data_IF_159978665683
#
_entry.id   IF_159978665683
#
_cell.length_a   1.000
_cell.length_b   1.000
_cell.length_c   1.000
_cell.angle_alpha   90.00
_cell.angle_beta   90.00
_cell.angle_gamma   90.00
#
_symmetry.space_group_name_H-M   'P 1'
#
loop_
_entity.id
_entity.type
_entity.pdbx_description
1 polymer ?
2 polymer ?
3 polymer ?
4 water ?
#
# COMPACT_ATOMS: atom_id res chain seq x y z
N UNK A 3 1.90 39.54 -14.28
CA UNK A 3 0.49 39.99 -14.26
C UNK A 3 -0.48 38.84 -14.53
N UNK A 4 -1.30 38.47 -13.54
CA UNK A 4 -2.28 37.38 -13.64
C UNK A 4 -2.96 37.24 -15.00
N UNK A 5 -2.69 36.13 -15.66
CA UNK A 5 -3.25 35.86 -16.99
C UNK A 5 -4.75 35.65 -17.03
N UNK A 6 -5.34 35.19 -15.93
CA UNK A 6 -6.78 34.94 -15.91
C UNK A 6 -7.52 35.56 -14.71
N UNK A 7 -8.84 35.42 -14.71
CA UNK A 7 -9.68 35.97 -13.65
C UNK A 7 -9.46 35.31 -12.31
N UNK A 8 -8.81 34.15 -12.31
CA UNK A 8 -8.53 33.46 -11.07
C UNK A 8 -7.03 33.58 -10.81
N UNK A 9 -6.68 34.02 -9.62
CA UNK A 9 -5.29 34.18 -9.27
C UNK A 9 -5.15 33.84 -7.80
N UNK A 10 -5.03 32.55 -7.51
CA UNK A 10 -4.88 32.09 -6.14
C UNK A 10 -3.69 32.78 -5.51
N UNK A 11 -3.94 33.81 -4.69
CA UNK A 11 -2.86 34.53 -4.04
C UNK A 11 -2.76 34.15 -2.55
N UNK A 12 -2.48 32.87 -2.30
CA UNK A 12 -2.38 32.39 -0.93
C UNK A 12 -1.02 31.82 -0.61
N UNK A 13 -0.85 31.40 0.64
CA UNK A 13 0.40 30.79 1.08
C UNK A 13 0.23 29.29 0.85
N UNK A 14 0.86 28.78 -0.21
CA UNK A 14 0.72 27.37 -0.55
C UNK A 14 1.93 26.73 -1.24
N UNK A 15 2.18 25.48 -0.88
CA UNK A 15 3.25 24.70 -1.51
C UNK A 15 2.48 23.62 -2.25
N UNK A 16 2.35 23.79 -3.56
CA UNK A 16 1.61 22.86 -4.39
C UNK A 16 2.54 21.96 -5.20
N UNK A 17 2.38 20.65 -5.03
CA UNK A 17 3.22 19.70 -5.74
C UNK A 17 2.48 18.87 -6.76
N UNK A 18 2.77 19.15 -8.02
CA UNK A 18 2.17 18.42 -9.14
C UNK A 18 2.90 17.10 -9.36
N UNK A 19 2.17 15.99 -9.23
CA UNK A 19 2.75 14.66 -9.44
C UNK A 19 2.09 14.02 -10.65
N UNK A 20 2.86 13.84 -11.72
CA UNK A 20 2.31 13.27 -12.94
C UNK A 20 2.68 11.84 -13.25
N UNK A 21 1.67 11.03 -13.51
CA UNK A 21 1.83 9.62 -13.87
C UNK A 21 2.69 9.55 -15.14
N UNK A 22 3.75 8.77 -15.09
CA UNK A 22 4.63 8.63 -16.23
C UNK A 22 4.53 7.27 -16.91
N UNK A 23 3.51 6.49 -16.54
CA UNK A 23 3.30 5.17 -17.12
C UNK A 23 2.72 5.27 -18.53
N UNK A 24 2.86 4.19 -19.29
CA UNK A 24 2.35 4.13 -20.64
C UNK A 24 0.83 4.12 -20.64
N UNK A 25 0.21 3.99 -19.47
CA UNK A 25 -1.24 3.98 -19.38
C UNK A 25 -1.81 5.23 -20.03
N UNK A 26 -0.95 6.24 -20.16
CA UNK A 26 -1.31 7.48 -20.82
C UNK A 26 -0.41 7.52 -22.06
N UNK A 27 -1.00 7.75 -23.22
CA UNK A 27 -0.20 7.81 -24.44
C UNK A 27 0.63 9.10 -24.44
N UNK A 28 1.41 9.33 -25.48
CA UNK A 28 2.22 10.53 -25.55
C UNK A 28 1.32 11.76 -25.74
N UNK A 29 0.22 11.58 -26.44
CA UNK A 29 -0.69 12.69 -26.67
C UNK A 29 -1.48 12.99 -25.40
N UNK A 30 -1.90 11.94 -24.72
CA UNK A 30 -2.67 12.13 -23.49
C UNK A 30 -1.82 12.76 -22.40
N UNK A 31 -0.55 12.39 -22.36
CA UNK A 31 0.34 12.95 -21.35
C UNK A 31 0.50 14.44 -21.63
N UNK A 32 0.15 14.85 -22.85
CA UNK A 32 0.22 16.25 -23.26
C UNK A 32 -0.90 17.08 -22.67
N UNK A 33 -2.09 16.53 -22.67
CA UNK A 33 -3.26 17.20 -22.12
C UNK A 33 -2.99 17.43 -20.65
N UNK A 34 -2.48 16.40 -19.98
CA UNK A 34 -2.16 16.48 -18.56
C UNK A 34 -1.16 17.58 -18.31
N UNK A 35 -0.10 17.65 -19.13
CA UNK A 35 0.88 18.71 -18.94
C UNK A 35 0.22 20.07 -19.15
N UNK A 36 -0.74 20.12 -20.07
CA UNK A 36 -1.45 21.36 -20.35
C UNK A 36 -2.28 21.71 -19.11
N UNK A 37 -2.86 20.69 -18.50
CA UNK A 37 -3.65 20.87 -17.28
C UNK A 37 -2.77 21.49 -16.20
N UNK A 38 -1.54 21.02 -16.07
CA UNK A 38 -0.61 21.53 -15.07
C UNK A 38 -0.25 22.98 -15.39
N UNK A 39 0.04 23.25 -16.65
CA UNK A 39 0.41 24.61 -17.06
C UNK A 39 -0.72 25.62 -16.76
N UNK A 40 -1.95 25.14 -16.81
CA UNK A 40 -3.13 25.96 -16.53
C UNK A 40 -3.17 26.36 -15.06
N UNK A 41 -3.14 25.37 -14.18
CA UNK A 41 -3.14 25.60 -12.74
C UNK A 41 -2.08 26.63 -12.38
N UNK A 42 -0.91 26.47 -12.95
CA UNK A 42 0.17 27.39 -12.67
C UNK A 42 -0.22 28.78 -13.17
N UNK A 43 -1.02 28.80 -14.24
CA UNK A 43 -1.46 30.06 -14.82
C UNK A 43 -2.51 30.75 -13.93
N UNK A 44 -3.11 29.97 -13.04
CA UNK A 44 -4.12 30.46 -12.13
C UNK A 44 -3.61 30.51 -10.69
N UNK A 45 -2.29 30.55 -10.54
CA UNK A 45 -1.66 30.60 -9.23
C UNK A 45 -0.72 31.79 -9.19
N UNK A 46 -0.41 32.27 -8.00
CA UNK A 46 0.51 33.38 -7.86
C UNK A 46 1.84 32.78 -7.45
N UNK A 47 2.62 32.40 -8.45
CA UNK A 47 3.90 31.76 -8.21
C UNK A 47 5.03 32.68 -7.72
N UNK A 48 5.66 32.28 -6.61
CA UNK A 48 6.78 32.99 -6.00
C UNK A 48 7.05 32.48 -4.57
N UNK A 49 8.32 32.38 -4.21
CA UNK A 49 8.72 31.88 -2.90
C UNK A 49 7.88 32.41 -1.73
N UNK A 50 7.11 33.47 -1.95
CA UNK A 50 6.31 34.03 -0.86
C UNK A 50 4.91 33.43 -0.85
N UNK A 51 4.20 33.57 -1.96
CA UNK A 51 2.85 33.05 -2.05
C UNK A 51 2.77 31.57 -2.37
N UNK A 52 2.43 31.23 -3.62
CA UNK A 52 2.34 29.83 -4.01
C UNK A 52 3.65 29.34 -4.61
N UNK A 53 4.16 28.23 -4.07
CA UNK A 53 5.38 27.64 -4.58
C UNK A 53 4.96 26.35 -5.28
N UNK A 54 5.65 26.00 -6.36
CA UNK A 54 5.30 24.80 -7.10
C UNK A 54 6.46 23.84 -7.33
N UNK A 55 6.09 22.59 -7.52
CA UNK A 55 7.05 21.54 -7.79
C UNK A 55 6.37 20.68 -8.85
N UNK A 56 7.14 20.20 -9.82
CA UNK A 56 6.56 19.35 -10.85
C UNK A 56 7.34 18.06 -10.95
N UNK A 57 6.65 16.94 -10.76
CA UNK A 57 7.32 15.66 -10.82
C UNK A 57 6.62 14.67 -11.74
N UNK A 58 7.44 13.97 -12.54
CA UNK A 58 6.97 12.95 -13.46
C UNK A 58 7.43 11.66 -12.81
N UNK A 59 6.50 10.80 -12.41
CA UNK A 59 6.90 9.57 -11.77
C UNK A 59 6.61 8.30 -12.54
N UNK A 60 7.58 7.39 -12.52
CA UNK A 60 7.49 6.10 -13.19
C UNK A 60 7.82 5.06 -12.11
N UNK A 61 8.89 4.29 -12.29
CA UNK A 61 9.27 3.30 -11.30
C UNK A 61 10.12 4.12 -10.35
N UNK A 62 10.58 5.25 -10.87
CA UNK A 62 11.36 6.19 -10.10
C UNK A 62 10.74 7.54 -10.40
N UNK A 63 11.38 8.62 -10.02
CA UNK A 63 10.79 9.92 -10.29
C UNK A 63 11.80 10.89 -10.85
N UNK A 64 11.30 11.83 -11.65
CA UNK A 64 12.11 12.85 -12.28
C UNK A 64 11.49 14.20 -11.94
N UNK A 65 12.18 14.99 -11.13
CA UNK A 65 11.67 16.29 -10.72
C UNK A 65 12.13 17.38 -11.69
N UNK A 66 11.18 18.06 -12.30
CA UNK A 66 11.52 19.12 -13.22
C UNK A 66 11.54 20.45 -12.48
N UNK A 67 10.68 20.58 -11.48
CA UNK A 67 10.59 21.80 -10.70
C UNK A 67 10.41 21.52 -9.21
N UNK A 68 11.28 22.13 -8.41
CA UNK A 68 11.22 21.99 -6.97
C UNK A 68 10.64 23.25 -6.35
N UNK A 69 10.11 23.14 -5.14
CA UNK A 69 9.51 24.30 -4.45
C UNK A 69 10.42 25.52 -4.30
N UNK A 70 11.71 25.31 -4.07
CA UNK A 70 12.66 26.40 -3.86
C UNK A 70 13.26 26.98 -5.13
N UNK A 71 12.97 26.41 -6.30
CA UNK A 71 13.54 26.93 -7.53
C UNK A 71 13.12 28.38 -7.73
N UNK A 72 14.10 29.26 -7.96
CA UNK A 72 13.80 30.67 -8.17
C UNK A 72 13.77 30.90 -9.67
N UNK A 73 12.56 31.12 -10.20
CA UNK A 73 12.39 31.31 -11.64
C UNK A 73 11.06 31.99 -11.91
N UNK A 74 10.99 32.73 -13.01
CA UNK A 74 9.77 33.42 -13.37
C UNK A 74 8.66 32.41 -13.61
N UNK A 75 7.42 32.77 -13.26
CA UNK A 75 6.35 31.81 -13.49
C UNK A 75 6.25 31.34 -14.96
N UNK A 76 6.73 32.17 -15.88
CA UNK A 76 6.68 31.84 -17.31
C UNK A 76 7.67 30.74 -17.64
N UNK A 77 8.86 30.81 -17.04
CA UNK A 77 9.90 29.83 -17.25
C UNK A 77 9.43 28.49 -16.72
N UNK A 78 8.97 28.49 -15.47
CA UNK A 78 8.47 27.28 -14.82
C UNK A 78 7.35 26.65 -15.64
N UNK A 79 6.47 27.49 -16.19
CA UNK A 79 5.38 26.98 -17.02
C UNK A 79 5.95 26.39 -18.31
N UNK A 80 7.02 26.98 -18.82
CA UNK A 80 7.66 26.48 -20.03
C UNK A 80 8.25 25.10 -19.71
N UNK A 81 9.00 25.02 -18.61
CA UNK A 81 9.61 23.77 -18.19
C UNK A 81 8.59 22.64 -18.09
N UNK A 82 7.48 22.91 -17.41
CA UNK A 82 6.43 21.91 -17.23
C UNK A 82 5.83 21.45 -18.56
N UNK A 83 5.70 22.38 -19.50
CA UNK A 83 5.15 22.08 -20.81
C UNK A 83 6.15 21.29 -21.64
N UNK A 84 7.39 21.22 -21.16
CA UNK A 84 8.45 20.49 -21.84
C UNK A 84 8.80 19.19 -21.11
N UNK A 85 7.98 18.78 -20.16
CA UNK A 85 8.26 17.55 -19.41
C UNK A 85 8.25 16.37 -20.38
N UNK A 86 9.39 15.68 -20.47
CA UNK A 86 9.53 14.54 -21.37
C UNK A 86 8.58 13.40 -21.06
N UNK A 87 7.94 12.87 -22.08
CA UNK A 87 7.02 11.75 -21.94
C UNK A 87 7.80 10.46 -21.58
N UNK A 88 7.55 9.93 -20.38
CA UNK A 88 8.21 8.71 -19.94
C UNK A 88 7.67 7.46 -20.63
N UNK A 89 6.37 7.20 -20.44
CA UNK A 89 5.75 6.05 -21.05
C UNK A 89 6.18 4.71 -20.45
N UNK A 90 6.74 4.73 -19.25
CA UNK A 90 7.22 3.52 -18.57
C UNK A 90 6.11 2.52 -18.31
N UNK A 91 6.47 1.29 -17.99
CA UNK A 91 5.48 0.26 -17.74
C UNK A 91 4.84 0.45 -16.37
N UNK A 92 5.59 1.05 -15.45
CA UNK A 92 5.10 1.31 -14.09
C UNK A 92 5.20 2.78 -13.67
N UNK A 93 4.21 3.22 -12.90
CA UNK A 93 4.17 4.58 -12.35
C UNK A 93 3.87 4.27 -10.87
N UNK A 94 4.91 4.25 -10.06
CA UNK A 94 4.74 3.92 -8.65
C UNK A 94 4.27 5.09 -7.81
N UNK A 95 3.02 5.04 -7.38
CA UNK A 95 2.48 6.11 -6.55
C UNK A 95 3.19 6.06 -5.20
N UNK A 96 3.44 4.85 -4.70
CA UNK A 96 4.13 4.71 -3.41
C UNK A 96 5.44 5.45 -3.38
N UNK A 97 6.30 5.16 -4.35
CA UNK A 97 7.61 5.76 -4.45
C UNK A 97 7.61 7.27 -4.63
N UNK A 98 6.65 7.79 -5.39
CA UNK A 98 6.59 9.23 -5.60
C UNK A 98 6.00 9.91 -4.37
N UNK A 99 5.32 9.16 -3.53
CA UNK A 99 4.77 9.72 -2.32
C UNK A 99 5.92 9.73 -1.33
N UNK A 100 6.77 8.72 -1.42
CA UNK A 100 7.92 8.61 -0.55
C UNK A 100 8.86 9.77 -0.85
N UNK A 101 8.98 10.09 -2.13
CA UNK A 101 9.84 11.17 -2.57
C UNK A 101 9.30 12.51 -2.06
N UNK A 102 7.98 12.65 -2.16
CA UNK A 102 7.28 13.85 -1.72
C UNK A 102 7.50 14.00 -0.21
N UNK A 103 7.35 12.89 0.51
CA UNK A 103 7.50 12.86 1.96
C UNK A 103 8.94 13.03 2.46
N UNK A 104 9.84 12.18 1.99
CA UNK A 104 11.24 12.21 2.42
C UNK A 104 12.22 13.11 1.70
N UNK A 105 11.78 13.80 0.64
CA UNK A 105 12.68 14.69 -0.06
C UNK A 105 12.08 16.08 -0.28
N UNK A 106 10.95 16.14 -0.98
CA UNK A 106 10.32 17.42 -1.22
C UNK A 106 10.02 18.10 0.11
N UNK A 107 9.57 17.31 1.09
CA UNK A 107 9.24 17.86 2.41
C UNK A 107 10.10 17.25 3.52
N UNK A 108 11.37 17.05 3.20
CA UNK A 108 12.37 16.50 4.10
C UNK A 108 12.34 17.36 5.37
N UNK A 109 12.27 18.67 5.16
CA UNK A 109 12.19 19.64 6.25
C UNK A 109 11.04 20.60 5.93
N UNK A 110 10.24 20.95 6.91
CA UNK A 110 9.13 21.86 6.65
C UNK A 110 9.50 23.28 7.10
N UNK A 111 10.06 24.02 6.15
CA UNK A 111 10.53 25.39 6.37
C UNK A 111 9.52 26.50 6.01
N UNK A 112 8.26 26.14 5.81
CA UNK A 112 7.23 27.14 5.49
C UNK A 112 5.92 26.76 6.16
N UNK A 113 5.94 26.61 7.50
CA UNK A 113 4.75 26.25 8.29
C UNK A 113 3.53 27.13 8.09
N UNK A 114 3.73 28.38 7.71
CA UNK A 114 2.63 29.31 7.51
C UNK A 114 1.78 28.99 6.27
N UNK A 115 2.30 28.13 5.40
CA UNK A 115 1.58 27.79 4.16
C UNK A 115 1.10 26.35 4.14
N UNK A 116 0.05 26.11 3.37
CA UNK A 116 -0.49 24.77 3.24
C UNK A 116 0.38 23.98 2.27
N UNK A 117 0.55 22.69 2.55
CA UNK A 117 1.34 21.83 1.67
C UNK A 117 0.43 20.83 0.97
N UNK A 118 0.30 20.97 -0.34
CA UNK A 118 -0.55 20.07 -1.11
C UNK A 118 0.19 19.26 -2.17
N UNK A 119 -0.18 17.98 -2.28
CA UNK A 119 0.40 17.06 -3.26
C UNK A 119 -0.72 16.63 -4.18
N UNK A 120 -0.70 17.14 -5.41
CA UNK A 120 -1.72 16.81 -6.40
C UNK A 120 -1.25 15.58 -7.15
N UNK A 121 -1.81 14.44 -6.78
CA UNK A 121 -1.45 13.16 -7.36
C UNK A 121 -2.27 12.76 -8.60
N UNK A 122 -1.80 13.17 -9.77
CA UNK A 122 -2.47 12.87 -11.05
C UNK A 122 -2.20 11.41 -11.47
N UNK A 123 -3.08 10.52 -11.06
CA UNK A 123 -2.91 9.10 -11.33
C UNK A 123 -3.65 8.59 -12.55
N UNK A 124 -2.95 7.79 -13.36
CA UNK A 124 -3.54 7.19 -14.56
C UNK A 124 -3.38 5.66 -14.57
N UNK A 125 -2.73 5.11 -13.55
CA UNK A 125 -2.48 3.68 -13.52
C UNK A 125 -2.54 2.98 -12.16
N UNK A 126 -2.18 1.71 -12.16
CA UNK A 126 -2.18 0.88 -10.96
C UNK A 126 -0.81 0.24 -10.84
N UNK A 127 -0.11 0.55 -9.75
CA UNK A 127 1.22 0.01 -9.55
C UNK A 127 1.10 -1.42 -9.08
N UNK A 128 2.15 -2.22 -9.31
CA UNK A 128 2.15 -3.62 -8.89
C UNK A 128 2.00 -3.67 -7.36
N UNK A 129 1.15 -4.56 -6.88
CA UNK A 129 0.89 -4.70 -5.46
C UNK A 129 2.17 -4.79 -4.61
N UNK A 130 3.22 -5.39 -5.15
CA UNK A 130 4.46 -5.57 -4.39
C UNK A 130 5.21 -4.27 -4.11
N UNK A 131 4.79 -3.19 -4.75
CA UNK A 131 5.42 -1.90 -4.57
C UNK A 131 4.61 -1.02 -3.62
N UNK A 132 3.52 -1.56 -3.09
CA UNK A 132 2.63 -0.81 -2.22
C UNK A 132 2.70 -1.12 -0.73
N UNK A 133 3.69 -1.88 -0.30
CA UNK A 133 3.76 -2.21 1.12
C UNK A 133 3.68 -0.94 1.96
N UNK A 134 4.54 0.02 1.64
CA UNK A 134 4.59 1.25 2.39
C UNK A 134 3.68 2.38 1.92
N UNK A 135 2.70 2.05 1.09
CA UNK A 135 1.78 3.07 0.58
C UNK A 135 1.06 3.83 1.70
N UNK A 136 0.40 3.10 2.58
CA UNK A 136 -0.33 3.70 3.69
C UNK A 136 0.66 4.40 4.62
N UNK A 137 1.78 3.74 4.90
CA UNK A 137 2.82 4.30 5.74
C UNK A 137 3.21 5.70 5.26
N UNK A 138 3.40 5.87 3.95
CA UNK A 138 3.78 7.16 3.39
C UNK A 138 2.64 8.16 3.40
N UNK A 139 1.44 7.68 3.14
CA UNK A 139 0.28 8.57 3.14
C UNK A 139 0.08 9.08 4.56
N UNK A 140 0.35 8.24 5.53
CA UNK A 140 0.21 8.58 6.95
C UNK A 140 1.33 9.54 7.34
N UNK A 141 2.54 9.28 6.86
CA UNK A 141 3.67 10.13 7.16
C UNK A 141 3.36 11.50 6.60
N UNK A 142 2.76 11.55 5.41
CA UNK A 142 2.41 12.82 4.80
C UNK A 142 1.41 13.57 5.67
N UNK A 143 0.39 12.87 6.15
CA UNK A 143 -0.64 13.45 6.98
C UNK A 143 -0.08 14.08 8.27
N UNK A 144 0.96 13.48 8.85
CA UNK A 144 1.55 14.02 10.08
C UNK A 144 2.26 15.33 9.81
N UNK A 145 2.86 15.48 8.64
CA UNK A 145 3.53 16.71 8.31
C UNK A 145 2.55 17.69 7.68
N UNK A 146 1.26 17.46 7.90
CA UNK A 146 0.23 18.34 7.35
C UNK A 146 0.34 18.53 5.83
N UNK A 147 0.64 17.47 5.10
CA UNK A 147 0.72 17.59 3.66
C UNK A 147 -0.57 16.99 3.13
N UNK A 148 -1.36 17.79 2.43
CA UNK A 148 -2.60 17.26 1.89
C UNK A 148 -2.32 16.56 0.56
N UNK A 149 -2.91 15.39 0.40
CA UNK A 149 -2.75 14.64 -0.84
C UNK A 149 -4.10 14.60 -1.54
N UNK A 150 -4.16 15.17 -2.74
CA UNK A 150 -5.40 15.19 -3.50
C UNK A 150 -5.31 14.26 -4.70
N UNK A 151 -5.89 13.07 -4.57
CA UNK A 151 -5.82 12.13 -5.69
C UNK A 151 -6.73 12.51 -6.84
N UNK A 152 -6.16 12.55 -8.05
CA UNK A 152 -6.92 12.84 -9.26
C UNK A 152 -6.79 11.60 -10.14
N UNK A 153 -7.86 10.81 -10.21
CA UNK A 153 -7.86 9.61 -11.01
C UNK A 153 -8.18 9.94 -12.45
N UNK A 154 -7.35 9.45 -13.37
CA UNK A 154 -7.52 9.71 -14.79
C UNK A 154 -7.63 8.44 -15.62
N UNK A 155 -8.82 8.15 -16.11
CA UNK A 155 -8.98 6.96 -16.93
C UNK A 155 -9.41 5.71 -16.18
N UNK A 156 -9.70 4.63 -16.93
CA UNK A 156 -10.13 3.34 -16.37
C UNK A 156 -9.02 2.54 -15.70
N UNK A 157 -7.81 3.07 -15.70
CA UNK A 157 -6.71 2.33 -15.09
C UNK A 157 -6.16 2.93 -13.82
N UNK A 158 -6.62 4.13 -13.47
CA UNK A 158 -6.17 4.77 -12.24
C UNK A 158 -6.46 3.85 -11.07
N UNK A 159 -5.56 3.86 -10.09
CA UNK A 159 -5.71 3.03 -8.90
C UNK A 159 -6.85 3.54 -8.02
N UNK A 160 -8.09 3.13 -8.34
CA UNK A 160 -9.24 3.56 -7.56
C UNK A 160 -9.10 3.17 -6.08
N UNK A 161 -8.57 1.99 -5.82
CA UNK A 161 -8.41 1.56 -4.43
C UNK A 161 -7.52 2.49 -3.63
N UNK A 162 -6.47 2.99 -4.27
CA UNK A 162 -5.57 3.91 -3.61
C UNK A 162 -6.21 5.29 -3.49
N UNK A 163 -6.90 5.72 -4.55
CA UNK A 163 -7.58 7.01 -4.55
C UNK A 163 -8.51 7.05 -3.37
N UNK A 164 -9.24 5.96 -3.19
CA UNK A 164 -10.21 5.80 -2.11
C UNK A 164 -9.52 5.89 -0.74
N UNK A 165 -8.53 5.02 -0.54
CA UNK A 165 -7.79 4.98 0.72
C UNK A 165 -7.25 6.35 1.11
N UNK A 166 -6.67 7.05 0.15
CA UNK A 166 -6.09 8.38 0.39
C UNK A 166 -7.14 9.39 0.86
N UNK A 167 -8.26 9.48 0.16
CA UNK A 167 -9.34 10.39 0.50
C UNK A 167 -9.79 10.14 1.94
N UNK A 168 -9.52 8.94 2.44
CA UNK A 168 -9.87 8.53 3.81
C UNK A 168 -8.84 9.01 4.83
N UNK A 169 -7.63 8.44 4.76
CA UNK A 169 -6.54 8.75 5.68
C UNK A 169 -6.61 10.12 6.34
N UNK A 170 -6.92 11.15 5.57
CA UNK A 170 -7.01 12.49 6.13
C UNK A 170 -8.31 13.14 5.68
N UNK A 171 -8.91 13.97 6.54
CA UNK A 171 -10.17 14.66 6.22
C UNK A 171 -10.05 15.61 5.05
N UNK A 172 -8.94 16.34 5.00
CA UNK A 172 -8.71 17.31 3.93
C UNK A 172 -8.49 16.68 2.56
N UNK A 173 -7.90 15.49 2.53
CA UNK A 173 -7.64 14.78 1.28
C UNK A 173 -8.93 14.48 0.52
N UNK A 174 -9.14 15.14 -0.61
CA UNK A 174 -10.34 14.92 -1.42
C UNK A 174 -9.95 14.38 -2.79
N UNK A 175 -10.71 13.38 -3.26
CA UNK A 175 -10.46 12.73 -4.54
C UNK A 175 -11.28 13.25 -5.72
N UNK A 176 -10.65 13.24 -6.90
CA UNK A 176 -11.31 13.66 -8.13
C UNK A 176 -11.14 12.55 -9.16
N UNK A 177 -12.22 11.84 -9.48
CA UNK A 177 -12.14 10.77 -10.47
C UNK A 177 -12.64 11.29 -11.81
N UNK A 178 -11.91 10.99 -12.89
CA UNK A 178 -12.26 11.46 -14.24
C UNK A 178 -12.25 10.31 -15.26
N UNK A 179 -12.99 10.48 -16.36
CA UNK A 179 -13.07 9.46 -17.41
C UNK A 179 -11.84 9.45 -18.30
N UNK A 180 -11.28 10.63 -18.55
CA UNK A 180 -10.09 10.78 -19.40
C UNK A 180 -9.40 12.10 -19.10
N UNK A 181 -8.38 12.41 -19.89
CA UNK A 181 -7.65 13.66 -19.70
C UNK A 181 -8.43 14.78 -20.37
N UNK A 182 -9.58 14.44 -20.95
CA UNK A 182 -10.41 15.44 -21.62
C UNK A 182 -11.25 16.20 -20.61
N UNK A 183 -11.29 15.69 -19.38
CA UNK A 183 -12.07 16.31 -18.31
C UNK A 183 -11.23 17.20 -17.42
N UNK A 184 -9.91 17.13 -17.58
CA UNK A 184 -9.05 17.94 -16.75
C UNK A 184 -9.43 19.40 -16.76
N UNK A 185 -9.77 19.93 -17.94
CA UNK A 185 -10.16 21.32 -18.05
C UNK A 185 -11.64 21.48 -17.75
N UNK A 186 -12.41 20.46 -18.09
CA UNK A 186 -13.84 20.48 -17.81
C UNK A 186 -13.99 20.57 -16.29
N UNK A 187 -12.91 20.24 -15.58
CA UNK A 187 -12.89 20.24 -14.11
C UNK A 187 -11.71 21.01 -13.52
N UNK A 188 -11.00 21.75 -14.36
CA UNK A 188 -9.85 22.50 -13.91
C UNK A 188 -10.19 23.59 -12.88
N UNK A 189 -11.22 24.38 -13.15
CA UNK A 189 -11.62 25.47 -12.25
C UNK A 189 -12.06 25.02 -10.85
N UNK A 190 -12.80 23.92 -10.78
CA UNK A 190 -13.26 23.40 -9.50
C UNK A 190 -12.06 22.98 -8.66
N UNK A 191 -11.15 22.21 -9.27
CA UNK A 191 -9.95 21.73 -8.60
C UNK A 191 -9.07 22.87 -8.10
N UNK A 192 -8.84 23.89 -8.92
CA UNK A 192 -8.01 25.02 -8.53
C UNK A 192 -8.67 25.80 -7.40
N UNK A 193 -9.98 26.00 -7.52
CA UNK A 193 -10.74 26.73 -6.52
C UNK A 193 -10.69 25.97 -5.20
N UNK A 194 -10.96 24.67 -5.28
CA UNK A 194 -10.97 23.81 -4.11
C UNK A 194 -9.66 23.84 -3.31
N UNK A 195 -8.55 23.48 -3.95
CA UNK A 195 -7.28 23.46 -3.23
C UNK A 195 -6.68 24.82 -2.95
N UNK A 196 -7.32 25.89 -3.42
CA UNK A 196 -6.81 27.22 -3.11
C UNK A 196 -7.46 27.67 -1.79
N UNK A 197 -8.64 27.14 -1.51
CA UNK A 197 -9.37 27.47 -0.29
C UNK A 197 -8.85 26.65 0.89
N UNK A 198 -7.75 25.93 0.67
CA UNK A 198 -7.16 25.12 1.73
C UNK A 198 -5.90 25.80 2.23
N UNK A 199 -5.51 26.88 1.57
CA UNK A 199 -4.31 27.61 1.95
C UNK A 199 -4.66 28.90 2.70
N UNK A 200 -3.79 29.30 3.64
CA UNK A 200 -4.01 30.51 4.44
C UNK A 200 -4.10 31.79 3.61
N UNK A 201 -4.55 32.86 4.24
CA UNK A 201 -4.66 34.15 3.60
C UNK A 201 -3.31 34.83 3.65
N UNK B 1 -14.59 7.73 34.10
CA UNK B 1 -15.64 6.70 34.41
C UNK B 1 -15.05 5.28 34.41
N UNK B 2 -14.06 5.06 33.55
CA UNK B 2 -13.41 3.75 33.45
C UNK B 2 -12.60 3.45 34.70
N UNK B 3 -12.28 2.17 34.93
CA UNK B 3 -11.49 1.73 36.10
C UNK B 3 -10.08 2.29 36.27
N UNK B 4 -9.30 1.64 37.11
CA UNK B 4 -7.92 2.04 37.43
C UNK B 4 -6.88 1.65 36.37
N UNK B 5 -6.20 2.64 35.82
CA UNK B 5 -5.17 2.37 34.82
C UNK B 5 -5.70 2.39 33.40
N UNK B 6 -7.03 2.37 33.26
CA UNK B 6 -7.67 2.37 31.95
C UNK B 6 -8.01 3.76 31.45
N UNK B 7 -7.90 3.95 30.14
CA UNK B 7 -8.24 5.23 29.54
C UNK B 7 -9.61 5.06 28.90
N UNK B 8 -10.28 6.18 28.60
CA UNK B 8 -11.61 6.10 28.01
C UNK B 8 -11.72 6.86 26.71
N UNK B 9 -12.52 6.34 25.80
CA UNK B 9 -12.71 6.98 24.51
C UNK B 9 -14.04 6.58 23.87
N UNK B 10 -14.69 7.54 23.20
CA UNK B 10 -15.96 7.33 22.54
C UNK B 10 -16.88 6.28 23.16
N UNK B 11 -16.83 6.13 24.48
CA UNK B 11 -17.71 5.16 25.11
C UNK B 11 -17.11 3.91 25.69
N UNK B 12 -15.83 3.66 25.46
CA UNK B 12 -15.20 2.46 26.00
C UNK B 12 -13.96 2.70 26.84
N UNK B 13 -13.41 1.61 27.35
CA UNK B 13 -12.22 1.65 28.18
C UNK B 13 -11.08 0.91 27.49
N UNK B 14 -9.91 1.52 27.47
CA UNK B 14 -8.72 0.97 26.83
C UNK B 14 -7.60 0.80 27.84
N UNK B 15 -6.73 -0.18 27.62
CA UNK B 15 -5.62 -0.43 28.52
C UNK B 15 -4.44 -1.15 27.87
N UNK B 16 -3.25 -0.58 27.99
CA UNK B 16 -2.09 -1.24 27.43
C UNK B 16 -1.45 -2.05 28.53
N UNK B 17 -1.12 -3.31 28.22
CA UNK B 17 -0.45 -4.19 29.18
C UNK B 17 0.91 -4.55 28.58
N UNK B 18 1.96 -4.55 29.40
CA UNK B 18 3.29 -4.87 28.91
C UNK B 18 3.53 -6.37 28.87
N UNK B 19 2.78 -7.12 29.66
CA UNK B 19 2.97 -8.56 29.66
C UNK B 19 2.96 -9.07 28.23
N UNK B 20 4.00 -9.81 27.87
CA UNK B 20 4.10 -10.34 26.52
C UNK B 20 3.46 -11.70 26.47
N UNK B 21 2.44 -11.83 25.62
CA UNK B 21 1.70 -13.07 25.46
C UNK B 21 1.40 -13.27 23.98
N UNK B 22 1.08 -14.51 23.62
CA UNK B 22 0.73 -14.78 22.24
C UNK B 22 -0.65 -14.19 22.06
N UNK B 23 -1.06 -14.03 20.80
CA UNK B 23 -2.34 -13.45 20.48
C UNK B 23 -3.54 -14.05 21.22
N UNK B 24 -3.60 -15.38 21.25
CA UNK B 24 -4.71 -16.08 21.89
C UNK B 24 -4.74 -15.91 23.41
N UNK B 25 -3.58 -15.88 24.04
CA UNK B 25 -3.58 -15.69 25.47
C UNK B 25 -3.94 -14.23 25.77
N UNK B 26 -3.53 -13.32 24.88
CA UNK B 26 -3.85 -11.92 25.07
C UNK B 26 -5.36 -11.72 24.97
N UNK B 27 -5.98 -12.36 23.99
CA UNK B 27 -7.42 -12.26 23.80
C UNK B 27 -8.18 -12.78 25.03
N UNK B 28 -7.75 -13.92 25.56
CA UNK B 28 -8.40 -14.49 26.74
C UNK B 28 -8.21 -13.51 27.90
N UNK B 29 -6.98 -13.07 28.12
CA UNK B 29 -6.65 -12.14 29.19
C UNK B 29 -7.56 -10.92 29.17
N UNK B 30 -7.78 -10.33 28.00
CA UNK B 30 -8.63 -9.15 27.91
C UNK B 30 -10.08 -9.44 28.26
N UNK B 31 -10.54 -10.65 27.97
CA UNK B 31 -11.93 -11.00 28.24
C UNK B 31 -12.19 -11.21 29.72
N UNK B 32 -11.13 -11.46 30.48
CA UNK B 32 -11.26 -11.68 31.92
C UNK B 32 -11.12 -10.36 32.69
N UNK B 33 -10.62 -9.33 32.02
CA UNK B 33 -10.44 -8.03 32.64
C UNK B 33 -11.76 -7.29 32.81
N UNK B 34 -12.79 -7.73 32.08
CA UNK B 34 -14.10 -7.09 32.15
C UNK B 34 -15.14 -7.82 31.30
N UNK B 35 -16.41 -7.55 31.58
CA UNK B 35 -17.50 -8.15 30.82
C UNK B 35 -17.49 -7.48 29.46
N UNK B 36 -17.30 -8.27 28.41
CA UNK B 36 -17.25 -7.71 27.08
C UNK B 36 -15.88 -7.17 26.72
N UNK B 37 -14.85 -7.68 27.39
CA UNK B 37 -13.50 -7.24 27.12
C UNK B 37 -12.84 -8.09 26.06
N UNK B 38 -12.08 -7.43 25.18
CA UNK B 38 -11.40 -8.08 24.07
C UNK B 38 -10.16 -7.30 23.68
N UNK B 39 -9.32 -7.94 22.86
CA UNK B 39 -8.15 -7.25 22.35
C UNK B 39 -8.81 -6.08 21.65
N UNK B 40 -8.23 -4.91 21.79
CA UNK B 40 -8.79 -3.70 21.19
C UNK B 40 -9.19 -3.89 19.70
N UNK B 41 -10.29 -3.24 19.31
CA UNK B 41 -10.78 -3.27 17.94
C UNK B 41 -10.66 -1.80 17.56
N UNK B 42 -10.30 -1.52 16.32
CA UNK B 42 -10.10 -0.15 15.87
C UNK B 42 -10.78 0.11 14.55
N UNK B 43 -11.51 1.22 14.45
CA UNK B 43 -12.16 1.58 13.19
C UNK B 43 -11.04 2.15 12.32
N UNK B 44 -10.60 1.37 11.35
CA UNK B 44 -9.50 1.80 10.49
C UNK B 44 -9.42 3.29 10.17
N UNK B 45 -10.46 3.86 9.56
CA UNK B 45 -10.41 5.29 9.26
C UNK B 45 -11.17 6.09 10.29
N UNK B 46 -10.57 6.25 11.47
CA UNK B 46 -11.16 7.01 12.56
C UNK B 46 -10.13 7.59 13.51
N UNK B 47 -10.61 8.31 14.52
CA UNK B 47 -9.74 8.93 15.50
C UNK B 47 -9.37 7.94 16.61
N UNK B 48 -10.11 6.84 16.67
CA UNK B 48 -9.82 5.82 17.67
C UNK B 48 -8.42 5.33 17.36
N UNK B 49 -8.06 5.46 16.09
CA UNK B 49 -6.75 5.05 15.61
C UNK B 49 -5.61 5.73 16.37
N UNK B 50 -5.67 7.06 16.47
CA UNK B 50 -4.63 7.83 17.16
C UNK B 50 -4.72 7.72 18.66
N UNK B 51 -5.94 7.54 19.17
CA UNK B 51 -6.09 7.40 20.61
C UNK B 51 -5.30 6.17 21.02
N UNK B 52 -5.67 5.03 20.47
CA UNK B 52 -5.00 3.77 20.75
C UNK B 52 -3.53 3.92 20.37
N UNK B 53 -3.29 4.75 19.37
CA UNK B 53 -1.93 4.97 18.94
C UNK B 53 -1.15 5.65 20.04
N UNK B 54 -1.70 6.73 20.59
CA UNK B 54 -1.04 7.46 21.65
C UNK B 54 -0.96 6.63 22.94
N UNK B 55 -2.04 5.92 23.25
CA UNK B 55 -2.08 5.10 24.45
C UNK B 55 -0.91 4.12 24.54
N UNK B 56 -0.56 3.51 23.41
CA UNK B 56 0.54 2.56 23.38
C UNK B 56 1.91 3.24 23.34
N UNK B 57 2.03 4.38 22.68
CA UNK B 57 3.31 5.07 22.60
C UNK B 57 3.82 5.52 23.96
N UNK B 58 2.98 6.24 24.69
CA UNK B 58 3.31 6.76 26.02
C UNK B 58 2.93 5.73 27.08
N UNK B 59 3.46 4.53 26.97
CA UNK B 59 3.14 3.46 27.93
C UNK B 59 3.95 2.22 27.61
N UNK B 60 4.26 2.05 26.33
CA UNK B 60 5.01 0.89 25.90
C UNK B 60 6.37 0.90 26.61
N UNK B 61 6.32 0.65 27.92
CA UNK B 61 7.51 0.63 28.77
C UNK B 61 8.41 -0.54 28.45
N UNK B 62 8.78 -0.57 27.18
CA UNK B 62 9.66 -1.57 26.64
C UNK B 62 9.90 -1.07 25.24
N UNK B 63 10.94 -1.62 24.59
CA UNK B 63 11.27 -1.24 23.24
C UNK B 63 10.55 -2.14 22.27
N UNK B 64 9.55 -2.86 22.77
CA UNK B 64 8.77 -3.77 21.94
C UNK B 64 8.38 -3.06 20.65
N UNK B 65 8.26 -3.82 19.57
CA UNK B 65 7.92 -3.27 18.28
C UNK B 65 6.47 -3.49 17.85
N UNK B 66 5.75 -4.34 18.58
CA UNK B 66 4.37 -4.67 18.22
C UNK B 66 3.41 -4.78 19.41
N UNK B 67 2.16 -4.45 19.17
CA UNK B 67 1.12 -4.56 20.20
C UNK B 67 -0.06 -5.24 19.53
N UNK B 68 -0.44 -6.42 20.02
CA UNK B 68 -1.56 -7.19 19.48
C UNK B 68 -2.87 -6.40 19.52
N UNK B 69 -3.70 -6.59 18.49
CA UNK B 69 -5.01 -5.97 18.45
C UNK B 69 -5.95 -7.15 18.18
N UNK B 70 -7.26 -6.92 18.23
CA UNK B 70 -8.21 -8.01 18.05
C UNK B 70 -8.49 -8.59 16.68
N UNK B 71 -7.83 -8.05 15.65
CA UNK B 71 -8.05 -8.51 14.29
C UNK B 71 -7.24 -9.75 13.95
N UNK B 72 -7.89 -10.74 13.35
CA UNK B 72 -7.20 -11.96 12.96
C UNK B 72 -7.76 -12.55 11.67
N UNK B 73 -6.90 -13.23 10.91
CA UNK B 73 -7.33 -13.86 9.67
C UNK B 73 -8.42 -14.85 10.09
N UNK B 74 -9.54 -14.85 9.38
CA UNK B 74 -10.65 -15.73 9.73
C UNK B 74 -10.63 -17.13 9.12
N UNK B 75 -9.98 -17.31 7.96
CA UNK B 75 -9.89 -18.62 7.31
C UNK B 75 -9.22 -19.66 8.20
N UNK B 76 -9.71 -20.90 8.15
CA UNK B 76 -9.14 -21.97 8.95
C UNK B 76 -7.80 -22.44 8.38
N UNK B 77 -7.67 -22.31 7.05
CA UNK B 77 -6.46 -22.71 6.35
C UNK B 77 -5.19 -22.00 6.82
N UNK B 78 -4.03 -22.55 6.48
CA UNK B 78 -2.75 -21.96 6.86
C UNK B 78 -2.37 -20.79 5.94
N UNK B 79 -3.06 -20.68 4.81
CA UNK B 79 -2.84 -19.61 3.85
C UNK B 79 -4.15 -19.50 3.07
N UNK B 80 -4.58 -18.29 2.78
CA UNK B 80 -5.86 -18.10 2.11
C UNK B 80 -5.91 -18.06 0.61
N UNK B 81 -4.94 -18.65 -0.06
CA UNK B 81 -5.01 -18.65 -1.52
C UNK B 81 -5.86 -19.85 -1.91
N UNK B 82 -6.96 -19.58 -2.58
CA UNK B 82 -7.89 -20.61 -3.02
C UNK B 82 -7.33 -21.43 -4.18
N UNK B 83 -6.79 -20.74 -5.18
CA UNK B 83 -6.22 -21.41 -6.36
C UNK B 83 -4.78 -20.99 -6.63
N UNK B 84 -4.10 -21.79 -7.46
CA UNK B 84 -2.72 -21.52 -7.86
C UNK B 84 -2.78 -20.49 -8.98
N UNK B 85 -1.62 -20.01 -9.44
CA UNK B 85 -1.64 -19.00 -10.49
C UNK B 85 -2.20 -19.54 -11.80
N UNK B 86 -2.27 -20.86 -11.94
CA UNK B 86 -2.84 -21.42 -13.17
C UNK B 86 -4.36 -21.27 -13.06
N UNK B 87 -4.97 -22.03 -12.17
CA UNK B 87 -6.40 -21.95 -11.96
C UNK B 87 -6.82 -23.10 -11.05
N UNK B 88 -5.99 -24.12 -11.00
CA UNK B 88 -6.27 -25.27 -10.18
C UNK B 88 -6.57 -24.84 -8.74
N UNK B 89 -7.64 -25.39 -8.19
CA UNK B 89 -7.99 -25.08 -6.80
C UNK B 89 -6.86 -25.63 -5.94
N UNK B 90 -6.79 -25.18 -4.69
CA UNK B 90 -5.74 -25.66 -3.80
C UNK B 90 -6.38 -26.67 -2.86
N UNK B 91 -5.67 -27.75 -2.58
CA UNK B 91 -6.18 -28.78 -1.67
C UNK B 91 -4.95 -29.43 -1.06
N UNK B 92 -4.01 -29.83 -1.90
CA UNK B 92 -2.78 -30.41 -1.36
C UNK B 92 -1.93 -29.24 -0.87
N UNK B 93 -1.65 -29.22 0.43
CA UNK B 93 -0.87 -28.15 1.02
C UNK B 93 0.31 -28.75 1.77
N UNK B 94 1.34 -27.95 2.02
CA UNK B 94 2.51 -28.42 2.75
C UNK B 94 3.23 -27.20 3.32
N UNK B 95 2.45 -26.30 3.90
CA UNK B 95 2.95 -25.05 4.49
C UNK B 95 3.54 -25.18 5.90
N UNK B 96 4.69 -24.56 6.09
CA UNK B 96 5.40 -24.55 7.37
C UNK B 96 4.67 -23.62 8.36
N UNK B 97 4.15 -24.20 9.44
CA UNK B 97 3.39 -23.47 10.46
C UNK B 97 4.03 -22.19 10.98
N UNK B 98 5.26 -22.29 11.49
CA UNK B 98 5.97 -21.13 12.02
C UNK B 98 6.02 -20.00 11.01
N UNK B 99 5.45 -20.24 9.83
CA UNK B 99 5.47 -19.24 8.78
C UNK B 99 4.11 -18.56 8.58
N UNK B 100 3.05 -19.12 9.17
CA UNK B 100 1.71 -18.54 9.04
C UNK B 100 1.52 -17.29 9.90
N UNK B 101 1.05 -16.21 9.28
CA UNK B 101 0.87 -14.94 9.98
C UNK B 101 -0.60 -14.50 9.98
N UNK B 102 -1.37 -14.93 10.99
CA UNK B 102 -2.79 -14.60 10.99
C UNK B 102 -3.27 -13.64 12.05
N UNK B 103 -2.40 -13.25 12.97
CA UNK B 103 -2.77 -12.33 14.03
C UNK B 103 -2.22 -10.93 13.85
N UNK B 104 -3.07 -9.92 14.00
CA UNK B 104 -2.63 -8.55 13.79
C UNK B 104 -2.15 -7.80 15.01
N UNK B 105 -1.28 -6.84 14.76
CA UNK B 105 -0.68 -6.03 15.81
C UNK B 105 -0.44 -4.63 15.30
N UNK B 106 -0.22 -3.71 16.24
CA UNK B 106 0.10 -2.34 15.91
C UNK B 106 1.61 -2.31 15.80
N UNK B 107 2.11 -1.55 14.84
CA UNK B 107 3.53 -1.45 14.56
C UNK B 107 4.09 -0.22 15.28
N UNK B 108 5.33 -0.30 15.77
CA UNK B 108 5.90 0.86 16.45
C UNK B 108 6.07 2.10 15.57
N UNK B 109 6.76 1.97 14.44
CA UNK B 109 6.98 3.12 13.56
C UNK B 109 5.67 3.87 13.27
N UNK B 110 5.76 5.19 13.29
CA UNK B 110 4.60 6.06 13.08
C UNK B 110 3.72 6.08 14.33
N UNK B 111 4.18 5.39 15.36
CA UNK B 111 3.46 5.38 16.62
C UNK B 111 2.31 4.42 16.84
N UNK B 112 2.51 3.15 16.53
CA UNK B 112 1.48 2.14 16.74
C UNK B 112 0.12 2.49 16.18
N UNK B 113 0.08 2.87 14.93
CA UNK B 113 -1.16 3.22 14.25
C UNK B 113 -1.36 2.35 13.01
N UNK B 114 -0.26 1.82 12.46
CA UNK B 114 -0.27 0.97 11.28
C UNK B 114 -0.35 -0.48 11.72
N UNK B 115 -1.14 -1.29 11.01
CA UNK B 115 -1.29 -2.70 11.36
C UNK B 115 -0.29 -3.56 10.60
N UNK B 116 -0.13 -4.79 11.05
CA UNK B 116 0.78 -5.75 10.44
C UNK B 116 0.40 -7.14 10.96
N UNK B 117 0.28 -8.11 10.07
CA UNK B 117 -0.08 -9.47 10.46
C UNK B 117 1.16 -10.23 10.84
N UNK B 118 1.10 -10.99 11.93
CA UNK B 118 2.24 -11.73 12.43
C UNK B 118 1.87 -13.15 12.81
N UNK B 119 2.89 -13.91 13.15
CA UNK B 119 2.74 -15.31 13.57
C UNK B 119 2.20 -15.28 15.01
N UNK B 120 0.97 -15.75 15.16
CA UNK B 120 0.26 -15.76 16.44
C UNK B 120 1.02 -16.31 17.65
N UNK B 121 1.80 -17.36 17.45
CA UNK B 121 2.55 -17.95 18.55
C UNK B 121 3.53 -16.94 19.14
N UNK B 122 3.73 -15.83 18.44
CA UNK B 122 4.64 -14.80 18.90
C UNK B 122 4.11 -14.16 20.18
N UNK B 123 5.03 -13.69 21.02
CA UNK B 123 4.62 -13.06 22.27
C UNK B 123 4.84 -11.56 22.23
N UNK B 124 3.76 -10.80 22.37
CA UNK B 124 3.83 -9.34 22.34
C UNK B 124 2.95 -8.71 23.40
N UNK B 125 3.17 -7.42 23.70
CA UNK B 125 2.35 -6.74 24.69
C UNK B 125 1.03 -6.48 23.94
N UNK B 126 0.01 -5.96 24.61
CA UNK B 126 -1.26 -5.74 23.92
C UNK B 126 -2.13 -4.65 24.50
N UNK B 127 -3.21 -4.35 23.78
CA UNK B 127 -4.16 -3.36 24.23
C UNK B 127 -5.50 -4.07 24.39
N UNK B 128 -6.13 -3.86 25.54
CA UNK B 128 -7.42 -4.46 25.84
C UNK B 128 -8.50 -3.41 25.70
N UNK B 129 -9.71 -3.87 25.40
CA UNK B 129 -10.84 -2.99 25.26
C UNK B 129 -12.09 -3.66 25.79
N UNK B 130 -12.73 -3.01 26.74
CA UNK B 130 -13.97 -3.52 27.30
C UNK B 130 -14.90 -2.34 27.48
N UNK B 131 -16.21 -2.58 27.43
CA UNK B 131 -17.19 -1.51 27.59
C UNK B 131 -17.32 -1.16 29.09
N UNK B 132 -17.57 0.12 29.42
CA UNK B 132 -17.70 0.49 30.83
C UNK B 132 -18.64 -0.48 31.56
N UNK B 133 -18.17 -1.11 32.64
CA UNK B 133 -19.00 -2.06 33.39
C UNK B 133 -20.39 -1.55 33.76
N UNK C 1 7.68 -34.93 -25.06
CA UNK C 1 6.36 -34.35 -25.45
C UNK C 1 6.43 -32.82 -25.32
N UNK C 2 7.47 -32.35 -24.65
CA UNK C 2 7.66 -30.92 -24.43
C UNK C 2 8.79 -30.32 -25.27
N UNK C 3 8.88 -28.97 -25.28
CA UNK C 3 9.91 -28.24 -26.02
C UNK C 3 11.33 -28.53 -25.52
N UNK C 4 12.35 -27.92 -26.15
CA UNK C 4 13.75 -28.12 -25.76
C UNK C 4 14.10 -27.51 -24.40
N UNK C 5 14.91 -28.22 -23.63
CA UNK C 5 15.36 -27.79 -22.30
C UNK C 5 14.32 -28.07 -21.22
N UNK C 6 13.04 -28.12 -21.61
CA UNK C 6 11.98 -28.39 -20.66
C UNK C 6 11.91 -29.86 -20.33
N UNK C 7 11.02 -30.23 -19.41
CA UNK C 7 10.85 -31.62 -19.01
C UNK C 7 9.38 -31.97 -19.06
N UNK C 8 9.08 -33.26 -19.20
CA UNK C 8 7.70 -33.70 -19.28
C UNK C 8 7.26 -34.61 -18.15
N UNK C 9 5.99 -34.48 -17.79
CA UNK C 9 5.36 -35.25 -16.73
C UNK C 9 3.85 -35.10 -16.89
N UNK C 10 3.16 -36.23 -17.02
CA UNK C 10 1.72 -36.27 -17.18
C UNK C 10 1.15 -35.16 -18.07
N UNK C 11 1.53 -35.16 -19.34
CA UNK C 11 1.04 -34.17 -20.28
C UNK C 11 1.41 -32.74 -19.93
N UNK C 12 2.14 -32.59 -18.83
CA UNK C 12 2.58 -31.27 -18.36
C UNK C 12 4.09 -31.06 -18.54
N UNK C 13 4.45 -29.82 -18.87
CA UNK C 13 5.84 -29.44 -19.08
C UNK C 13 6.36 -28.60 -17.92
N UNK C 14 7.51 -29.01 -17.37
CA UNK C 14 8.12 -28.30 -16.26
C UNK C 14 9.48 -27.77 -16.67
N UNK C 15 10.14 -27.03 -15.78
CA UNK C 15 11.46 -26.48 -16.05
C UNK C 15 11.98 -25.53 -14.98
N UNK C 16 13.00 -25.97 -14.27
CA UNK C 16 13.60 -25.17 -13.24
C UNK C 16 14.36 -24.05 -13.94
N UNK C 17 14.41 -22.87 -13.32
CA UNK C 17 15.11 -21.71 -13.87
C UNK C 17 16.00 -21.12 -12.79
N UNK C 18 17.31 -21.13 -13.01
CA UNK C 18 18.24 -20.60 -12.04
C UNK C 18 18.36 -19.07 -12.14
N UNK C 19 17.22 -18.41 -12.27
CA UNK C 19 17.19 -16.96 -12.35
C UNK C 19 16.52 -16.39 -11.10
N UNK C 20 17.08 -15.29 -10.58
CA UNK C 20 16.56 -14.66 -9.38
C UNK C 20 15.56 -13.54 -9.65
N UNK C 21 14.29 -13.82 -9.40
CA UNK C 21 13.22 -12.84 -9.59
C UNK C 21 12.28 -12.88 -8.39
N UNK C 22 11.43 -11.87 -8.28
CA UNK C 22 10.44 -11.89 -7.21
C UNK C 22 9.22 -12.59 -7.79
N UNK C 23 8.39 -13.17 -6.93
CA UNK C 23 7.22 -13.93 -7.34
C UNK C 23 6.52 -13.47 -8.61
N UNK C 24 6.11 -12.21 -8.63
CA UNK C 24 5.39 -11.67 -9.78
C UNK C 24 6.16 -11.74 -11.07
N UNK C 25 7.48 -11.59 -11.00
CA UNK C 25 8.31 -11.67 -12.20
C UNK C 25 8.43 -13.14 -12.57
N UNK C 26 8.66 -13.98 -11.56
CA UNK C 26 8.79 -15.40 -11.81
C UNK C 26 7.53 -15.88 -12.53
N UNK C 27 6.37 -15.51 -11.97
CA UNK C 27 5.08 -15.88 -12.52
C UNK C 27 4.89 -15.33 -13.92
N UNK C 28 5.21 -14.06 -14.11
CA UNK C 28 5.07 -13.46 -15.42
C UNK C 28 6.00 -14.16 -16.41
N UNK C 29 7.27 -14.28 -16.02
CA UNK C 29 8.27 -14.93 -16.84
C UNK C 29 7.77 -16.29 -17.31
N UNK C 30 7.20 -17.08 -16.41
CA UNK C 30 6.68 -18.37 -16.79
C UNK C 30 5.67 -18.22 -17.92
N UNK C 31 4.70 -17.34 -17.74
CA UNK C 31 3.67 -17.14 -18.74
C UNK C 31 4.19 -16.67 -20.10
N UNK C 32 5.36 -16.03 -20.12
CA UNK C 32 5.95 -15.54 -21.37
C UNK C 32 6.76 -16.63 -22.09
N UNK C 33 6.89 -17.79 -21.46
CA UNK C 33 7.61 -18.91 -22.04
C UNK C 33 6.71 -19.59 -23.07
N UNK C 34 5.69 -20.28 -22.57
CA UNK C 34 4.75 -20.96 -23.45
C UNK C 34 3.31 -20.52 -23.18
N UNK C 35 2.44 -20.65 -24.18
CA UNK C 35 1.04 -20.28 -24.00
C UNK C 35 0.40 -21.27 -23.04
N UNK C 36 0.14 -20.80 -21.82
CA UNK C 36 -0.47 -21.65 -20.81
C UNK C 36 0.49 -22.08 -19.73
N UNK C 37 1.62 -21.38 -19.62
CA UNK C 37 2.63 -21.69 -18.61
C UNK C 37 2.55 -20.77 -17.40
N UNK C 38 2.64 -21.36 -16.22
CA UNK C 38 2.58 -20.63 -14.95
C UNK C 38 3.66 -21.14 -14.03
N UNK C 39 3.72 -20.58 -12.83
CA UNK C 39 4.67 -21.05 -11.86
C UNK C 39 4.12 -22.41 -11.49
N UNK C 40 5.00 -23.38 -11.30
CA UNK C 40 4.58 -24.71 -10.96
C UNK C 40 3.46 -24.71 -9.90
N UNK C 41 2.62 -25.74 -9.92
CA UNK C 41 1.52 -25.89 -8.98
C UNK C 41 1.40 -27.36 -8.65
N UNK C 42 1.44 -27.70 -7.36
CA UNK C 42 1.35 -29.09 -6.93
C UNK C 42 -0.07 -29.49 -6.57
N UNK C 43 -0.62 -30.46 -7.29
CA UNK C 43 -1.97 -30.94 -7.02
C UNK C 43 -1.91 -32.28 -6.27
N UNK C 44 -0.71 -32.68 -5.89
CA UNK C 44 -0.49 -33.94 -5.16
C UNK C 44 1.00 -34.04 -4.82
N UNK C 45 1.36 -34.89 -3.85
CA UNK C 45 2.78 -35.00 -3.52
C UNK C 45 3.59 -35.43 -4.73
N UNK C 46 3.16 -36.50 -5.39
CA UNK C 46 3.85 -37.01 -6.57
C UNK C 46 4.36 -35.90 -7.47
N UNK C 47 3.49 -34.95 -7.82
CA UNK C 47 3.88 -33.84 -8.69
C UNK C 47 5.08 -33.08 -8.11
N UNK C 48 5.12 -32.97 -6.78
CA UNK C 48 6.20 -32.27 -6.11
C UNK C 48 7.53 -32.97 -6.35
N UNK C 49 7.52 -34.29 -6.16
CA UNK C 49 8.70 -35.12 -6.32
C UNK C 49 9.38 -34.90 -7.68
N UNK C 50 8.57 -34.88 -8.74
CA UNK C 50 9.08 -34.67 -10.08
C UNK C 50 9.73 -33.29 -10.22
N UNK C 51 9.19 -32.30 -9.50
CA UNK C 51 9.73 -30.95 -9.55
C UNK C 51 11.06 -30.90 -8.79
N UNK C 52 11.14 -31.65 -7.69
CA UNK C 52 12.39 -31.70 -6.93
C UNK C 52 13.41 -32.34 -7.86
N UNK C 53 12.94 -33.27 -8.68
CA UNK C 53 13.78 -33.97 -9.64
C UNK C 53 14.41 -33.01 -10.64
N UNK C 54 13.73 -31.88 -10.88
CA UNK C 54 14.24 -30.89 -11.81
C UNK C 54 15.28 -30.01 -11.14
N UNK C 61 17.44 -18.50 -2.68
CA UNK C 61 18.19 -19.73 -2.32
C UNK C 61 17.39 -20.68 -1.45
N UNK C 62 17.72 -21.97 -1.54
CA UNK C 62 17.04 -23.01 -0.77
C UNK C 62 15.54 -23.13 -1.06
N UNK C 63 14.95 -22.06 -1.58
CA UNK C 63 13.52 -22.07 -1.91
C UNK C 63 13.23 -21.50 -3.29
N UNK C 64 12.26 -22.13 -3.94
CA UNK C 64 11.83 -21.71 -5.27
C UNK C 64 10.36 -21.28 -5.22
N UNK C 65 10.03 -20.29 -6.03
CA UNK C 65 8.67 -19.79 -6.05
C UNK C 65 7.74 -20.81 -6.68
N UNK C 66 6.56 -20.98 -6.09
CA UNK C 66 5.57 -21.88 -6.65
C UNK C 66 4.33 -21.01 -6.88
N UNK C 67 3.33 -21.56 -7.55
CA UNK C 67 2.15 -20.78 -7.88
C UNK C 67 1.16 -20.27 -6.85
N UNK C 68 1.64 -19.81 -5.69
CA UNK C 68 0.73 -19.28 -4.66
C UNK C 68 1.14 -17.85 -4.32
N UNK C 69 0.25 -16.92 -4.62
CA UNK C 69 0.47 -15.49 -4.43
C UNK C 69 -0.54 -14.81 -3.50
N UNK C 70 -0.12 -13.68 -2.91
CA UNK C 70 -0.92 -12.86 -2.00
C UNK C 70 -1.76 -13.67 -1.02
N UNK C 71 -1.14 -14.62 -0.34
CA UNK C 71 -1.83 -15.52 0.58
C UNK C 71 -2.50 -14.96 1.82
N UNK C 72 -2.25 -13.67 2.13
CA UNK C 72 -2.85 -13.08 3.33
C UNK C 72 -3.95 -12.09 3.01
N UNK C 73 -3.78 -11.32 1.94
CA UNK C 73 -4.79 -10.35 1.58
C UNK C 73 -5.99 -11.00 0.91
N UNK C 74 -5.90 -12.31 0.68
CA UNK C 74 -6.99 -13.09 0.10
C UNK C 74 -7.71 -13.77 1.25
N UNK C 75 -7.56 -13.23 2.45
CA UNK C 75 -8.18 -13.80 3.61
C UNK C 75 -9.42 -13.03 4.02
N UNK C 76 -10.18 -13.65 4.91
CA UNK C 76 -11.36 -13.05 5.49
C UNK C 76 -10.89 -12.59 6.88
N UNK C 77 -11.36 -11.44 7.34
CA UNK C 77 -10.95 -10.94 8.65
C UNK C 77 -12.13 -10.75 9.58
N UNK C 78 -11.87 -10.85 10.88
CA UNK C 78 -12.91 -10.67 11.90
C UNK C 78 -12.27 -10.15 13.18
N UNK C 79 -12.92 -9.19 13.83
CA UNK C 79 -12.38 -8.70 15.09
C UNK C 79 -12.91 -9.57 16.18
N UNK C 80 -12.09 -9.80 17.20
CA UNK C 80 -12.45 -10.65 18.31
C UNK C 80 -13.73 -10.19 19.06
N UNK C 81 -14.15 -8.94 18.86
CA UNK C 81 -15.36 -8.43 19.50
C UNK C 81 -16.47 -8.28 18.47
N UNK C 82 -16.30 -8.94 17.33
CA UNK C 82 -17.29 -8.91 16.28
C UNK C 82 -17.51 -7.55 15.65
N UNK C 83 -16.56 -6.64 15.80
CA UNK C 83 -16.74 -5.32 15.20
C UNK C 83 -17.04 -5.48 13.72
N UNK C 84 -17.87 -4.58 13.20
CA UNK C 84 -18.28 -4.59 11.80
C UNK C 84 -17.39 -3.64 10.99
N UNK C 85 -16.86 -4.13 9.87
CA UNK C 85 -16.01 -3.32 9.03
C UNK C 85 -16.35 -3.53 7.56
N UNK C 86 -15.87 -2.62 6.73
CA UNK C 86 -16.10 -2.67 5.30
C UNK C 86 -14.80 -3.06 4.60
N UNK C 87 -14.74 -4.30 4.09
CA UNK C 87 -13.55 -4.80 3.41
C UNK C 87 -12.93 -3.79 2.46
N UNK C 88 -13.75 -2.89 1.94
CA UNK C 88 -13.25 -1.87 1.04
C UNK C 88 -12.22 -1.00 1.74
N UNK C 89 -12.34 -0.88 3.07
CA UNK C 89 -11.41 -0.07 3.84
C UNK C 89 -10.10 -0.81 4.19
N UNK C 90 -10.09 -2.13 4.02
CA UNK C 90 -8.90 -2.92 4.33
C UNK C 90 -8.05 -3.18 3.10
N UNK C 91 -7.29 -2.16 2.73
CA UNK C 91 -6.41 -2.19 1.55
C UNK C 91 -4.98 -2.63 1.88
N UNK C 92 -4.50 -3.69 1.22
CA UNK C 92 -3.13 -4.15 1.46
C UNK C 92 -2.78 -4.17 2.94
N UNK C 93 -3.76 -4.55 3.75
CA UNK C 93 -3.63 -4.60 5.20
C UNK C 93 -2.62 -5.60 5.76
N UNK C 94 -2.45 -6.72 5.07
CA UNK C 94 -1.52 -7.75 5.50
C UNK C 94 -0.31 -7.70 4.59
N UNK C 95 0.80 -8.31 5.04
CA UNK C 95 2.03 -8.35 4.26
C UNK C 95 1.75 -9.05 2.95
N UNK C 96 2.35 -8.55 1.88
CA UNK C 96 2.20 -9.15 0.57
C UNK C 96 3.14 -10.36 0.59
N UNK C 97 2.58 -11.55 0.77
CA UNK C 97 3.41 -12.74 0.83
C UNK C 97 3.06 -13.85 -0.18
N UNK C 98 4.08 -14.62 -0.55
CA UNK C 98 3.93 -15.67 -1.53
C UNK C 98 4.53 -16.97 -1.01
N UNK C 99 4.32 -18.07 -1.73
CA UNK C 99 4.82 -19.38 -1.27
C UNK C 99 6.03 -19.86 -2.04
N UNK C 100 7.07 -20.28 -1.31
CA UNK C 100 8.28 -20.80 -1.93
C UNK C 100 8.47 -22.22 -1.42
N UNK C 101 8.87 -23.12 -2.32
CA UNK C 101 9.08 -24.53 -1.98
C UNK C 101 10.52 -24.87 -1.67
N UNK C 102 10.69 -25.93 -0.91
CA UNK C 102 12.02 -26.40 -0.56
C UNK C 102 12.11 -27.85 -1.03
N UNK C 103 12.55 -28.06 -2.29
CA UNK C 103 12.68 -29.40 -2.89
C UNK C 103 13.25 -30.45 -1.94
N UNK C 104 14.07 -30.01 -0.99
CA UNK C 104 14.67 -30.90 -0.02
C UNK C 104 13.57 -31.57 0.81
N UNK C 105 13.21 -30.95 1.93
CA UNK C 105 12.17 -31.46 2.81
C UNK C 105 10.78 -31.31 2.20
N UNK C 106 10.71 -30.62 1.08
CA UNK C 106 9.45 -30.40 0.37
C UNK C 106 8.44 -29.65 1.22
N UNK C 107 8.93 -28.78 2.11
CA UNK C 107 8.03 -27.98 2.96
C UNK C 107 7.92 -26.59 2.35
N UNK C 108 6.71 -26.05 2.31
CA UNK C 108 6.46 -24.74 1.73
C UNK C 108 6.64 -23.61 2.74
N UNK C 109 7.25 -22.53 2.30
CA UNK C 109 7.47 -21.35 3.14
C UNK C 109 6.67 -20.18 2.60
N UNK C 110 5.97 -19.48 3.49
CA UNK C 110 5.23 -18.29 3.09
C UNK C 110 6.20 -17.17 3.42
N UNK C 111 6.61 -16.41 2.43
CA UNK C 111 7.58 -15.34 2.63
C UNK C 111 7.21 -14.13 1.76
N UNK C 112 7.91 -13.00 1.95
CA UNK C 112 7.68 -11.75 1.19
C UNK C 112 7.81 -11.96 -0.31
N UNK C 113 6.79 -11.55 -1.07
CA UNK C 113 6.86 -11.74 -2.52
C UNK C 113 7.98 -10.96 -3.19
N UNK C 114 8.49 -9.92 -2.54
CA UNK C 114 9.56 -9.13 -3.13
C UNK C 114 10.89 -9.87 -3.12
N UNK C 115 10.95 -10.97 -2.37
CA UNK C 115 12.18 -11.74 -2.31
C UNK C 115 12.55 -12.31 -3.67
N UNK C 116 13.85 -12.51 -3.88
CA UNK C 116 14.35 -13.07 -5.13
C UNK C 116 14.72 -14.53 -4.94
N UNK C 117 13.97 -15.41 -5.60
CA UNK C 117 14.20 -16.84 -5.52
C UNK C 117 14.19 -17.48 -6.91
N UNK C 118 14.89 -18.60 -7.05
CA UNK C 118 14.90 -19.33 -8.31
C UNK C 118 13.55 -20.03 -8.34
N UNK C 119 13.03 -20.32 -9.53
CA UNK C 119 11.72 -20.94 -9.64
C UNK C 119 11.59 -22.00 -10.74
N UNK C 120 10.39 -22.58 -10.82
CA UNK C 120 10.06 -23.60 -11.80
C UNK C 120 8.78 -23.22 -12.52
N UNK C 121 8.78 -23.36 -13.84
CA UNK C 121 7.59 -23.08 -14.63
C UNK C 121 6.89 -24.39 -14.99
N UNK C 122 5.66 -24.30 -15.48
CA UNK C 122 4.88 -25.49 -15.83
C UNK C 122 3.74 -25.15 -16.78
N UNK C 123 3.33 -26.14 -17.56
CA UNK C 123 2.21 -25.97 -18.48
C UNK C 123 1.86 -27.29 -19.12
N UNK C 124 0.99 -27.25 -20.13
CA UNK C 124 0.58 -28.47 -20.83
C UNK C 124 0.57 -28.26 -22.33
N UNK C 125 1.01 -29.27 -23.06
CA UNK C 125 1.05 -29.20 -24.52
C UNK C 125 -0.35 -29.48 -25.06
#
# INVERSE_FOLDING_TARGET
SEPPLHDFYCSRLLDLVFLLDGSSRLSEAEFEVLKAFVVDMMERLRVSQKWVRVAVVEYHDGSHAYIGLKDRKRPSELRRIASQVKYAGSQVASTSEVLKYTLFQIFSKIDRPEASRIALLLMASQEPQRMSRNFVRYVQGLKKKKVIVIPVGIGPHANLKQIRLIEKQAPENKAFVLSSVDELEQQRDEIVSYLCDLAPEA
DCPSGWSSYEGNCYKFFQQKMNWADAERFCSEQAKGGHLVSIKIYSKEKDFVGDLVTKNIQSSDLYAWIGLRVENKEKQCSSEWSDGSSVSYENVVERTVKKCFALEKDLGFVLWINLYCAQKNPFVCKSPPP
DCPPDWSSYEGHCYRFFKEWMHWDDAEEFCTEQQTGAHLVSFQSKEEADFVRSLTSEMLKGDVVWIGLSDVWNKCRFEWTDGMEFDYDDYYLIAEYECVASKPTNNKWWIIPCTRFKNFVCEFQA
#
